data_IF_157644154805
#
_entry.id   IF_157644154805
#
_cell.length_a   1.000
_cell.length_b   1.000
_cell.length_c   1.000
_cell.angle_alpha   90.00
_cell.angle_beta   90.00
_cell.angle_gamma   90.00
#
_symmetry.space_group_name_H-M   'P 1'
#
loop_
_entity.id
_entity.type
_entity.pdbx_description
1 polymer ?
#
# COMPACT_ATOMS: atom_id res chain seq x y z
N UNK A 1 1.86 -16.45 8.62
CA UNK A 1 2.39 -15.94 9.27
C UNK A 1 2.35 -15.69 10.84
N UNK A 2 3.26 -15.83 11.76
CA UNK A 2 2.61 -15.26 12.99
C UNK A 2 2.82 -14.16 13.25
N UNK A 3 1.86 -13.32 14.07
CA UNK A 3 1.29 -11.97 14.72
C UNK A 3 2.79 -11.94 15.66
N UNK A 4 3.89 -11.33 16.18
CA UNK A 4 5.18 -11.80 17.03
C UNK A 4 4.17 -10.84 18.02
N UNK A 5 3.93 -9.72 17.74
CA UNK A 5 3.80 -8.83 18.92
C UNK A 5 1.94 -8.21 18.45
N UNK A 6 0.87 -8.12 19.75
CA UNK A 6 -0.49 -6.89 19.43
C UNK A 6 -0.08 -6.40 18.91
N UNK A 7 0.97 -5.67 18.71
CA UNK A 7 0.72 -3.93 17.96
C UNK A 7 1.04 -4.04 16.79
N UNK A 8 1.77 -5.29 16.36
CA UNK A 8 2.01 -5.25 14.80
C UNK A 8 0.85 -4.97 13.82
N UNK A 9 -0.22 -5.54 14.64
CA UNK A 9 -0.97 -5.38 13.36
C UNK A 9 -1.22 -4.05 13.30
N UNK A 10 -0.82 -2.82 14.28
CA UNK A 10 -1.23 -1.48 13.67
C UNK A 10 -0.38 -1.03 12.92
N UNK A 11 0.83 -1.38 13.18
CA UNK A 11 2.46 -1.10 12.29
C UNK A 11 1.81 -1.46 10.96
N UNK A 12 1.50 -2.76 10.84
CA UNK A 12 1.23 -3.00 9.03
C UNK A 12 0.01 -2.24 8.60
N UNK A 13 -0.89 -1.76 9.74
CA UNK A 13 -2.02 -0.42 9.43
C UNK A 13 -1.54 0.58 8.92
N UNK A 14 -0.61 0.99 9.75
CA UNK A 14 -0.04 2.75 9.61
C UNK A 14 0.96 2.70 8.33
N UNK A 15 1.51 1.53 8.27
CA UNK A 15 1.76 1.21 6.26
C UNK A 15 1.40 1.38 5.38
N UNK A 16 0.25 0.90 5.49
CA UNK A 16 -0.90 0.99 4.38
C UNK A 16 -1.42 2.59 4.37
N UNK A 17 -1.73 3.00 5.45
CA UNK A 17 -2.15 4.42 6.01
C UNK A 17 -1.91 5.56 5.21
N UNK A 18 -0.18 5.22 5.46
CA UNK A 18 1.00 5.97 4.90
C UNK A 18 0.51 6.99 3.53
N UNK A 19 0.26 6.35 2.77
CA UNK A 19 -0.69 6.65 1.54
C UNK A 19 -0.67 7.91 1.02
N UNK A 20 -1.54 8.58 2.51
CA UNK A 20 -2.15 9.76 2.15
C UNK A 20 -1.36 10.99 2.94
N UNK A 21 -0.27 10.70 3.76
CA UNK A 21 0.79 11.59 4.73
C UNK A 21 1.36 11.80 4.03
N UNK A 22 2.71 10.79 3.35
CA UNK A 22 3.79 10.39 2.99
C UNK A 22 4.51 8.74 2.40
N UNK A 23 3.63 8.91 1.47
CA UNK A 23 3.43 7.49 1.06
C UNK A 23 4.54 6.69 0.60
N UNK A 24 5.71 6.86 0.21
CA UNK A 24 6.88 6.25 0.09
C UNK A 24 7.78 6.06 1.21
N UNK A 25 7.62 7.13 1.87
CA UNK A 25 8.77 7.48 3.26
C UNK A 25 8.14 6.65 4.42
N UNK A 26 6.59 6.37 4.79
CA UNK A 26 6.06 6.08 5.42
C UNK A 26 6.25 4.31 5.73
N UNK A 27 5.96 3.54 4.82
CA UNK A 27 6.17 2.00 4.39
C UNK A 27 8.01 1.69 5.16
N UNK A 28 8.57 3.18 4.05
CA UNK A 28 10.30 2.84 4.65
C UNK A 28 10.48 3.04 5.88
N UNK A 29 9.85 3.97 6.68
CA UNK A 29 9.87 3.87 8.31
C UNK A 29 10.05 2.61 9.24
N UNK A 30 8.92 2.89 8.47
CA UNK A 30 8.34 1.45 8.88
C UNK A 30 8.78 -0.14 9.23
N UNK A 31 9.61 -0.47 7.54
CA UNK A 31 10.52 -1.22 7.51
C UNK A 31 11.78 -1.19 8.11
N UNK A 32 12.48 0.08 8.27
CA UNK A 32 13.46 0.29 9.30
C UNK A 32 13.18 0.15 10.66
N UNK A 33 11.79 0.71 11.37
CA UNK A 33 11.88 0.69 12.91
C UNK A 33 11.22 -0.81 13.10
N UNK A 34 10.95 -1.58 12.11
CA UNK A 34 10.12 -3.05 12.35
C UNK A 34 10.51 -4.13 12.32
N UNK A 35 12.15 -4.18 11.41
CA UNK A 35 12.25 -4.87 10.89
C UNK A 35 12.55 -6.58 11.59
N UNK A 36 12.18 -6.44 12.93
CA UNK A 36 12.24 -8.18 13.36
C UNK A 36 10.35 -8.21 13.37
N UNK A 37 10.16 -7.81 13.27
CA UNK A 37 8.69 -8.31 13.13
C UNK A 37 8.40 -8.96 11.10
N UNK A 38 8.43 -10.30 10.83
CA UNK A 38 7.93 -10.35 9.52
C UNK A 38 7.06 -10.12 8.91
N UNK A 39 5.72 -10.48 9.78
CA UNK A 39 4.55 -9.79 9.54
C UNK A 39 4.80 -8.18 9.48
N UNK A 40 5.14 -7.29 10.23
CA UNK A 40 5.21 -5.95 9.70
C UNK A 40 5.74 -5.98 8.45
N UNK A 41 6.90 -6.30 8.24
CA UNK A 41 7.98 -6.83 6.91
C UNK A 41 7.40 -6.68 5.44
N UNK A 42 6.14 -7.62 5.82
CA UNK A 42 5.48 -7.77 4.53
C UNK A 42 4.36 -7.15 3.87
N UNK A 43 4.07 -6.60 5.06
CA UNK A 43 2.97 -5.29 4.99
C UNK A 43 3.46 -4.30 4.75
N UNK A 44 4.69 -3.89 5.00
CA UNK A 44 5.56 -2.64 4.62
C UNK A 44 5.87 -2.68 3.51
N UNK A 45 6.81 -3.64 3.01
CA UNK A 45 6.82 -3.98 1.73
C UNK A 45 6.17 -3.98 0.56
N UNK A 46 5.06 -4.72 1.00
CA UNK A 46 3.74 -4.57 -0.25
C UNK A 46 3.25 -3.16 0.09
N UNK A 47 2.88 -2.36 0.91
CA UNK A 47 2.22 -1.21 0.60
C UNK A 47 3.77 -0.33 0.34
N UNK A 48 4.99 -0.17 0.57
CA UNK A 48 5.55 0.69 -0.61
C UNK A 48 5.81 0.08 -1.98
N UNK A 49 5.99 -1.34 -2.44
CA UNK A 49 5.44 -0.97 -3.97
C UNK A 49 4.05 -0.85 -4.49
N UNK A 50 2.84 -0.75 -3.60
CA UNK A 50 1.67 -0.34 -3.67
C UNK A 50 1.61 0.66 -4.15
N UNK A 51 2.24 1.83 -3.40
CA UNK A 51 2.64 3.41 -3.29
C UNK A 51 3.33 3.89 -4.53
N UNK A 52 4.43 3.17 -5.05
CA UNK A 52 5.34 3.19 -5.98
C UNK A 52 4.35 2.78 -6.98
N UNK A 53 3.65 1.73 -7.46
CA UNK A 53 2.97 1.63 -8.67
C UNK A 53 1.49 2.53 -8.75
N UNK A 54 1.13 2.97 -7.92
CA UNK A 54 0.26 3.92 -7.74
C UNK A 54 0.42 5.32 -8.00
N UNK A 55 1.36 5.91 -7.62
CA UNK A 55 1.92 7.03 -7.91
C UNK A 55 2.75 7.13 -9.16
N UNK A 56 3.05 5.94 -9.93
CA UNK A 56 3.18 5.91 -11.11
C UNK A 56 2.21 6.08 -12.18
N UNK A 57 0.98 5.36 -12.00
CA UNK A 57 -0.39 5.67 -12.29
C UNK A 57 -0.60 6.50 -12.89
N UNK A 58 -1.22 7.39 -11.44
CA UNK A 58 -1.65 8.42 -11.56
C UNK A 58 -0.80 9.69 -11.52
N UNK A 59 0.60 9.60 -11.93
CA UNK A 59 1.53 10.89 -12.67
C UNK A 59 0.79 10.36 -13.76
N UNK A 60 1.39 9.41 -14.34
CA UNK A 60 0.74 8.77 -15.86
C UNK A 60 -0.48 9.82 -16.50
N UNK A 61 -1.63 8.85 -15.80
CA UNK A 61 -2.80 9.42 -15.78
C UNK A 61 -3.04 11.25 -16.17
N UNK A 62 -2.58 11.89 -14.98
CA UNK A 62 -2.28 13.28 -14.67
C UNK A 62 -1.72 13.93 -16.00
N UNK A 63 -0.78 13.50 -16.34
CA UNK A 63 -0.06 13.86 -18.09
C UNK A 63 -1.03 13.33 -19.12
N UNK A 64 -2.04 12.34 -19.08
CA UNK A 64 -2.87 12.27 -20.19
C UNK A 64 -3.84 12.86 -19.44
N UNK A 65 -4.13 13.89 -19.33
CA UNK A 65 -5.40 14.74 -18.78
C UNK A 65 -5.17 15.98 -19.85
N UNK A 66 -4.54 16.18 -20.46
CA UNK A 66 -3.77 17.16 -21.78
C UNK A 66 -4.68 16.22 -23.22
N UNK A 67 -4.77 15.00 -23.42
CA UNK A 67 -5.54 14.19 -24.03
C UNK A 67 -7.02 13.93 -23.33
N UNK A 68 -7.70 14.76 -23.09
CA UNK A 68 -8.86 14.05 -22.16
C UNK A 68 -9.18 12.63 -21.81
N UNK A 69 -8.57 11.82 -21.95
CA UNK A 69 -8.28 10.47 -22.06
C UNK A 69 -7.86 9.95 -20.21
N UNK A 70 -7.18 10.93 -20.02
CA UNK A 70 -6.67 11.08 -18.28
C UNK A 70 -7.41 11.27 -17.47
N UNK A 71 -8.77 11.53 -17.59
CA UNK A 71 -10.17 11.83 -16.68
C UNK A 71 -10.42 10.57 -16.23
N UNK A 72 -11.01 9.87 -17.52
CA UNK A 72 -11.74 8.31 -17.17
C UNK A 72 -10.18 7.51 -16.37
N UNK A 73 -8.93 8.03 -16.44
CA UNK A 73 -8.37 7.09 -16.15
C UNK A 73 -7.88 6.78 -14.57
N UNK A 74 -7.61 8.49 -14.58
CA UNK A 74 -7.64 9.27 -12.56
C UNK A 74 -8.95 8.70 -11.64
N UNK A 75 -9.97 8.58 -12.47
CA UNK A 75 -11.07 8.14 -11.86
C UNK A 75 -11.15 6.55 -11.26
N UNK A 76 -11.23 6.12 -12.13
CA UNK A 76 -10.73 4.26 -12.13
C UNK A 76 -9.33 4.03 -11.49
N UNK A 77 -8.19 4.65 -11.51
CA UNK A 77 -7.02 4.35 -10.74
C UNK A 77 -7.38 4.66 -9.37
N UNK A 78 -7.48 6.24 -8.93
CA UNK A 78 -8.05 6.75 -7.90
C UNK A 78 -9.15 5.59 -6.96
N UNK A 79 -9.93 5.02 -7.46
CA UNK A 79 -11.09 4.06 -7.14
C UNK A 79 -10.36 2.57 -6.66
N UNK A 80 -9.18 1.85 -7.27
CA UNK A 80 -8.34 1.28 -7.66
C UNK A 80 -7.45 1.52 -5.68
N UNK A 81 -7.21 2.55 -5.75
CA UNK A 81 -6.25 3.13 -4.87
C UNK A 81 -6.82 2.75 -3.36
N UNK A 82 -8.27 3.55 -3.83
CA UNK A 82 -9.19 3.67 -2.26
C UNK A 82 -9.25 1.90 -1.74
N UNK A 83 -9.82 1.36 -2.79
CA UNK A 83 -9.96 -0.21 -3.12
C UNK A 83 -9.04 -1.06 -2.15
N UNK A 84 -7.78 -1.09 -2.91
CA UNK A 84 -6.36 -1.37 -2.68
C UNK A 84 -6.07 -1.60 -1.10
N UNK A 85 -6.23 -0.45 -0.70
CA UNK A 85 -5.62 0.62 0.82
C UNK A 85 -6.45 -0.50 1.59
N UNK A 86 -8.12 -0.46 1.01
CA UNK A 86 -9.33 -0.88 2.32
C UNK A 86 -8.95 -1.98 2.62
N UNK A 87 -8.62 -3.07 1.48
CA UNK A 87 -8.62 -4.41 1.99
C UNK A 87 -7.51 -4.80 2.15
N UNK A 88 -5.77 -4.27 2.12
CA UNK A 88 -5.08 -4.10 2.90
C UNK A 88 -5.12 -3.89 4.07
N UNK A 89 -5.82 -2.35 4.89
CA UNK A 89 -6.32 -2.24 5.61
C UNK A 89 -6.80 -3.78 6.87
N UNK A 90 -8.02 -4.13 6.13
CA UNK A 90 -8.54 -5.10 6.54
C UNK A 90 -7.86 -6.26 7.22
N UNK A 91 -6.90 -6.61 6.12
CA UNK A 91 -6.25 -7.38 5.86
C UNK A 91 -4.86 -7.24 7.25
N UNK A 92 -4.36 -6.53 7.42
CA UNK A 92 -3.91 -6.16 8.70
C UNK A 92 -4.42 -6.06 9.44
N UNK A 93 -5.49 -5.98 10.11
CA UNK A 93 -6.34 -5.91 11.21
C UNK A 93 -6.76 -7.50 11.11
N UNK A 94 -7.19 -8.02 10.82
CA UNK A 94 -7.77 -9.24 10.76
C UNK A 94 -6.24 -10.11 11.28
N UNK A 95 -5.34 -9.98 10.72
CA UNK A 95 -3.63 -10.49 10.85
C UNK A 95 -3.81 -11.77 10.04
N UNK A 96 -4.23 -11.70 8.92
CA UNK A 96 -3.69 -12.22 7.35
C UNK A 96 -2.72 -11.02 6.70
N UNK A 97 -1.95 -12.17 5.76
CA UNK A 97 -0.72 -11.66 5.08
C UNK A 97 -1.94 -10.74 4.10
N UNK A 98 -1.20 -9.78 3.68
CA UNK A 98 -1.78 -9.08 2.55
C UNK A 98 -1.36 -9.58 1.23
N UNK A 99 -2.19 -9.77 0.15
CA UNK A 99 -1.80 -9.78 -1.07
C UNK A 99 -2.70 -8.85 -1.69
N UNK A 100 -1.65 -7.89 -2.44
CA UNK A 100 -2.67 -7.46 -3.71
C UNK A 100 -2.59 -8.07 -4.97
N UNK A 101 -4.06 -7.84 -5.54
CA UNK A 101 -4.07 -8.51 -7.07
C UNK A 101 -3.15 -8.92 -7.90
N UNK A 102 -2.29 -7.56 -7.74
CA UNK A 102 -1.61 -7.07 -8.91
C UNK A 102 0.08 -7.67 -8.20
N UNK A 103 0.78 -7.04 -6.88
CA UNK A 103 1.38 -6.84 -6.36
C UNK A 103 1.58 -7.67 -5.54
N UNK A 104 1.09 -8.96 -4.91
CA UNK A 104 1.11 -9.97 -3.95
C UNK A 104 1.67 -11.25 -4.19
N UNK A 105 2.61 -10.87 -5.41
CA UNK A 105 3.30 -12.00 -6.17
C UNK A 105 4.92 -12.21 -6.08
N UNK A 106 5.13 -10.33 -5.97
CA UNK A 106 6.22 -10.09 -5.98
C UNK A 106 7.49 -10.35 -5.08
N UNK A 107 7.03 -10.62 -3.82
CA UNK A 107 7.95 -10.61 -2.85
C UNK A 107 6.96 -12.04 -1.64
#
# INVERSE_FOLDING_TARGET
>A
MYVENRNDRYWALAAHLSIVLIPFLGPIVILILRANSQFVRQHALQALLFHLVFVVLMTISGWLVFLLIGFPMLLVFGLMGIYGTVRASVSALSERSCKYPITGNWI
#
